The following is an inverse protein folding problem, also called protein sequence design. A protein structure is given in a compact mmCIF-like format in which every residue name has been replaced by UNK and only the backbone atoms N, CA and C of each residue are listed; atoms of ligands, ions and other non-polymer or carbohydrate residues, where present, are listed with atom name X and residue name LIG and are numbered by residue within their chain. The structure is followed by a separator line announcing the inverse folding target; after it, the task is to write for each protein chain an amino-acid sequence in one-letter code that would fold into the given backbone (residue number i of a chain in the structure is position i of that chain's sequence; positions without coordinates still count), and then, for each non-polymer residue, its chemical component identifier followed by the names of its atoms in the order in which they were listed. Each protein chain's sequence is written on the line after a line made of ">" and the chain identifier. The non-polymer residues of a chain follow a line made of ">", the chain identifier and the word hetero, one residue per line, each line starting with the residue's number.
data_IF_287890228416
#
_entry.id   IF_287890228416
#
_cell.length_a   1.000
_cell.length_b   1.000
_cell.length_c   1.000
_cell.angle_alpha   90.00
_cell.angle_beta   90.00
_cell.angle_gamma   90.00
#
_symmetry.space_group_name_H-M   'P 1'
#
loop_
_entity.id
_entity.type
_entity.pdbx_description
1 polymer ?
#
# COMPACT_ATOMS: atom_id res chain seq x y z
N UNK A 1 13.31 33.44 6.93
CA UNK A 1 13.66 34.13 5.43
C UNK A 1 12.74 35.16 5.87
N UNK A 2 13.79 36.33 6.31
CA UNK A 2 12.86 37.96 6.73
C UNK A 2 11.87 38.58 5.56
N UNK A 3 11.67 38.30 3.81
CA UNK A 3 10.86 38.89 3.04
C UNK A 3 9.50 38.86 3.27
N UNK A 4 9.02 37.27 3.98
CA UNK A 4 7.50 36.84 3.57
C UNK A 4 6.83 37.13 5.52
N UNK A 5 5.51 37.91 6.00
CA UNK A 5 4.97 37.79 6.52
C UNK A 5 4.86 36.33 7.36
N UNK A 6 4.30 36.35 8.60
CA UNK A 6 4.52 35.14 9.45
C UNK A 6 3.81 33.92 9.01
N UNK A 7 2.17 35.06 8.87
CA UNK A 7 1.52 33.58 8.33
C UNK A 7 1.72 32.83 7.22
N UNK A 8 2.39 33.48 5.80
CA UNK A 8 2.84 32.95 5.05
C UNK A 8 4.04 32.07 5.21
N UNK A 9 4.93 32.37 5.62
CA UNK A 9 6.67 31.03 6.42
C UNK A 9 5.52 30.62 6.93
N UNK A 10 4.79 30.01 7.82
CA UNK A 10 4.04 29.28 8.71
C UNK A 10 3.64 28.19 7.46
N UNK A 11 2.68 28.92 6.40
CA UNK A 11 2.18 27.79 5.43
C UNK A 11 3.50 27.22 4.62
N UNK A 12 4.14 28.11 3.79
CA UNK A 12 5.41 27.74 3.33
C UNK A 12 5.89 26.30 4.25
N UNK A 13 6.51 26.33 4.93
CA UNK A 13 6.94 25.17 6.19
C UNK A 13 6.66 24.49 6.10
N UNK A 14 4.55 24.64 6.12
CA UNK A 14 3.93 23.10 6.43
C UNK A 14 3.75 22.50 4.83
N UNK A 15 3.99 23.14 3.73
CA UNK A 15 3.56 22.34 2.54
C UNK A 15 5.58 21.71 2.22
N UNK A 16 6.64 22.84 2.89
CA UNK A 16 8.08 22.35 3.22
C UNK A 16 8.24 20.28 3.84
N UNK A 17 7.41 20.39 4.61
CA UNK A 17 7.16 19.11 5.49
C UNK A 17 6.74 17.66 4.74
N UNK A 18 6.08 18.25 3.18
CA UNK A 18 5.49 17.21 2.63
C UNK A 18 6.69 16.53 1.45
N UNK A 19 6.41 15.11 2.12
CA UNK A 19 7.61 14.62 0.75
C UNK A 19 7.90 14.70 -0.39
N UNK A 20 8.98 14.83 -0.71
CA UNK A 20 9.48 15.45 -2.25
C UNK A 20 8.83 16.82 -2.14
N UNK A 21 8.27 17.51 -1.59
CA UNK A 21 8.74 19.07 -1.86
C UNK A 21 9.28 20.01 -1.05
N UNK A 22 10.09 20.44 -2.20
CA UNK A 22 11.48 21.29 -2.13
C UNK A 22 10.62 22.74 -1.64
N UNK A 23 11.84 23.24 -0.97
CA UNK A 23 11.36 24.97 -0.79
C UNK A 23 10.81 25.48 -1.70
N UNK A 24 10.64 25.54 -2.94
CA UNK A 24 10.58 26.49 -3.98
C UNK A 24 9.37 25.93 -4.88
N UNK A 25 9.12 24.86 -4.17
CA UNK A 25 7.73 24.04 -4.84
C UNK A 25 6.48 24.50 -3.53
N UNK A 26 7.33 24.28 -2.16
CA UNK A 26 6.44 24.74 -1.14
C UNK A 26 5.85 26.24 -1.33
N UNK A 27 6.90 27.10 -1.28
CA UNK A 27 6.49 28.49 -1.86
C UNK A 27 5.68 28.79 -3.17
N UNK A 28 5.43 28.05 -3.73
CA UNK A 28 4.78 27.84 -5.19
C UNK A 28 3.52 27.87 -4.68
N UNK A 29 3.31 26.75 -3.60
CA UNK A 29 2.27 25.83 -3.27
C UNK A 29 0.94 27.27 -2.84
N UNK A 30 1.88 27.44 -1.14
CA UNK A 30 1.38 28.03 -0.75
C UNK A 30 0.84 30.00 -0.94
N UNK A 31 2.03 30.46 -2.59
CA UNK A 31 1.17 31.57 -3.61
C UNK A 31 0.08 31.26 -3.92
N UNK A 32 -0.07 29.97 -4.69
CA UNK A 32 -1.18 29.25 -4.92
C UNK A 32 -2.31 29.44 -4.30
N UNK A 33 -2.44 29.16 -2.47
CA UNK A 33 -3.08 28.94 -1.63
C UNK A 33 -3.74 30.43 -1.66
N UNK A 34 -2.74 31.44 -1.27
CA UNK A 34 -3.22 32.87 -1.20
C UNK A 34 -4.06 33.66 -2.27
N UNK A 35 -3.95 32.74 -3.66
CA UNK A 35 -4.84 33.13 -4.83
C UNK A 35 -6.26 32.67 -4.76
N UNK A 36 -6.20 31.90 -3.67
CA UNK A 36 -7.77 31.23 -3.31
C UNK A 36 -8.59 32.10 -2.92
N UNK A 37 -10.25 32.16 -3.08
CA UNK A 37 -11.01 32.42 -2.52
C UNK A 37 -10.77 32.04 -0.72
N UNK A 38 -11.13 32.64 0.16
CA UNK A 38 -11.44 32.12 1.58
C UNK A 38 -12.22 30.95 1.71
N UNK A 39 -13.20 30.80 0.78
CA UNK A 39 -14.06 29.66 0.95
C UNK A 39 -13.42 28.25 0.49
N UNK A 40 -12.51 28.70 -0.87
CA UNK A 40 -12.33 27.34 -1.14
C UNK A 40 -11.03 26.90 -0.28
N UNK A 41 -10.36 28.21 0.00
CA UNK A 41 -9.13 28.00 1.75
C UNK A 41 -9.76 27.00 2.22
N UNK A 42 -10.84 27.67 2.95
CA UNK A 42 -12.01 26.64 4.11
C UNK A 42 -12.03 25.04 3.43
N UNK A 43 -12.20 25.04 1.98
CA UNK A 43 -12.81 23.93 1.68
C UNK A 43 -11.28 23.44 1.56
N UNK A 44 -10.26 23.44 1.31
CA UNK A 44 -8.92 22.68 1.41
C UNK A 44 -8.28 22.01 2.80
N UNK A 45 -8.79 23.09 3.36
CA UNK A 45 -8.39 23.09 4.96
C UNK A 45 -9.20 21.95 5.82
N UNK A 46 -10.57 22.09 5.50
CA UNK A 46 -11.47 21.07 6.39
C UNK A 46 -11.44 19.58 4.98
N UNK A 47 -10.73 19.60 3.80
CA UNK A 47 -10.84 18.23 3.54
C UNK A 47 -9.67 17.35 4.13
N UNK A 48 -8.26 17.99 4.54
CA UNK A 48 -7.36 17.47 4.96
C UNK A 48 -7.38 17.00 6.90
N UNK A 49 -8.31 17.99 7.36
CA UNK A 49 -8.80 17.88 9.12
C UNK A 49 -9.77 16.34 8.62
N UNK A 50 -10.69 16.42 8.10
CA UNK A 50 -11.62 15.57 8.12
C UNK A 50 -11.11 14.44 7.51
N UNK A 51 -10.62 14.24 6.47
CA UNK A 51 -10.01 12.86 5.78
C UNK A 51 -8.80 12.35 6.85
N UNK A 52 -8.22 13.20 8.16
CA UNK A 52 -7.55 12.70 8.84
C UNK A 52 -8.33 11.88 10.08
N UNK A 53 -9.50 12.48 10.52
CA UNK A 53 -10.24 12.36 11.32
C UNK A 53 -11.09 10.84 11.18
N UNK A 54 -11.58 11.44 10.08
CA UNK A 54 -12.66 10.09 9.26
C UNK A 54 -12.18 9.09 8.84
N UNK A 55 -11.37 8.87 8.22
CA UNK A 55 -10.36 7.78 7.75
C UNK A 55 -9.59 7.05 8.69
N UNK A 56 -10.20 5.74 8.82
CA UNK A 56 -9.41 4.43 9.56
C UNK A 56 -9.54 3.42 9.02
N UNK A 57 -8.73 2.49 9.68
CA UNK A 57 -8.49 0.83 8.98
C UNK A 57 -9.97 0.19 9.21
N UNK A 58 -9.62 -0.80 8.13
CA UNK A 58 -10.61 -1.81 8.30
C UNK A 58 -10.48 -2.89 9.23
N UNK A 59 -11.40 -3.23 10.15
CA UNK A 59 -11.01 -3.98 11.12
C UNK A 59 -10.56 -5.42 10.62
N UNK A 60 -10.78 -5.66 9.26
CA UNK A 60 -10.82 -7.74 8.38
C UNK A 60 -9.56 -6.84 7.76
N UNK A 61 -9.51 -6.04 7.06
CA UNK A 61 -8.30 -6.16 6.10
C UNK A 61 -7.58 -5.34 6.17
N UNK A 62 -7.25 -4.33 7.26
CA UNK A 62 -6.45 -3.15 7.31
C UNK A 62 -6.90 -1.71 6.25
N UNK A 63 -7.22 -2.34 5.45
CA UNK A 63 -7.13 -1.01 4.11
C UNK A 63 -7.84 0.08 4.79
N UNK A 64 -7.51 0.85 4.28
CA UNK A 64 -8.44 2.26 4.47
C UNK A 64 -10.31 1.98 4.26
N UNK A 65 -10.70 2.76 5.27
CA UNK A 65 -12.54 3.35 5.68
C UNK A 65 -12.47 4.06 5.89
N UNK A 66 -14.01 4.68 5.66
CA UNK A 66 -14.37 5.93 6.30
C UNK A 66 -15.27 5.33 7.45
N UNK A 67 -15.32 3.49 8.04
CA UNK A 67 -16.07 3.78 8.85
C UNK A 67 -16.28 2.13 8.90
N UNK A 68 -16.08 1.06 9.78
CA UNK A 68 -16.59 -0.28 9.24
C UNK A 68 -15.87 -0.67 8.04
N UNK A 69 -16.92 -1.82 7.73
CA UNK A 69 -15.81 -2.69 6.84
C UNK A 69 -15.36 -1.85 5.39
N UNK A 70 -14.25 -1.96 4.82
CA UNK A 70 -13.42 -1.02 3.34
C UNK A 70 -14.76 -1.90 2.50
N UNK A 71 -14.90 -0.99 1.57
CA UNK A 71 -15.88 -1.92 0.20
C UNK A 71 -15.59 -2.81 -0.21
N UNK A 72 -14.32 -3.39 -0.32
CA UNK A 72 -13.71 -4.77 -1.18
C UNK A 72 -14.33 -5.59 0.39
N UNK A 73 -14.24 -5.12 1.71
CA UNK A 73 -14.90 -6.18 2.77
C UNK A 73 -15.99 -6.69 2.96
N UNK A 74 -16.86 -5.59 2.63
CA UNK A 74 -18.45 -5.91 2.27
C UNK A 74 -19.20 -6.01 1.74
N UNK A 75 -18.40 -6.41 0.17
CA UNK A 75 -18.87 -7.01 -1.02
C UNK A 75 -18.87 -8.54 -0.63
N UNK A 76 -19.94 -8.66 -1.17
CA UNK A 76 -20.29 -10.46 -1.06
C UNK A 76 -20.02 -11.38 -2.56
N UNK A 77 -20.03 -10.30 -3.31
CA UNK A 77 -19.52 -10.71 -4.73
C UNK A 77 -18.40 -10.74 -4.64
N UNK A 78 -17.27 -11.02 -3.73
CA UNK A 78 -15.38 -10.98 -3.72
C UNK A 78 -15.27 -12.94 -3.05
N UNK A 79 -14.59 -13.36 -3.65
CA UNK A 79 -14.11 -14.53 -2.84
C UNK A 79 -13.37 -14.44 -1.53
N UNK A 80 -14.14 -14.90 -0.60
CA UNK A 80 -13.14 -15.14 0.59
C UNK A 80 -12.28 -15.84 1.00
N UNK A 81 -12.53 -17.20 0.10
CA UNK A 81 -11.28 -17.96 0.09
C UNK A 81 -9.97 -17.43 -0.86
N UNK A 82 -9.63 -16.47 -1.35
CA UNK A 82 -8.57 -16.07 -1.19
C UNK A 82 -8.08 -14.39 -0.97
N UNK A 83 -6.83 -14.54 -0.21
CA UNK A 83 -6.55 -13.30 0.38
C UNK A 83 -5.30 -13.02 -0.21
N UNK A 84 -5.34 -11.55 -0.70
CA UNK A 84 -4.45 -11.05 -1.31
C UNK A 84 -3.38 -10.36 -0.82
N UNK A 85 -2.07 -10.67 -0.16
CA UNK A 85 -1.81 -9.79 0.93
C UNK A 85 -0.44 -8.85 0.42
N UNK A 86 -0.87 -7.65 0.72
CA UNK A 86 0.16 -6.61 -0.07
C UNK A 86 0.89 -5.06 1.62
N UNK A 87 1.59 -4.87 0.97
CA UNK A 87 2.66 -4.12 2.07
C UNK A 87 1.55 -2.71 2.07
N UNK A 88 1.05 -1.63 1.24
CA UNK A 88 1.01 -0.69 1.41
C UNK A 88 -1.02 -0.42 0.98
N UNK A 89 -1.59 0.23 1.83
CA UNK A 89 -2.79 0.66 0.84
C UNK A 89 -2.87 1.44 -0.74
N UNK A 90 -2.24 1.64 -0.86
CA UNK A 90 -1.81 2.11 -2.52
C UNK A 90 -1.46 1.10 -3.14
N UNK A 91 -1.00 -0.14 -2.81
CA UNK A 91 -0.95 -1.01 -3.55
C UNK A 91 -2.17 -2.27 -4.17
N UNK A 92 -3.20 -2.01 -3.06
CA UNK A 92 -4.55 -2.25 -3.35
C UNK A 92 -4.99 -1.40 -4.34
N UNK A 93 -5.20 -0.47 -4.13
CA UNK A 93 -5.41 0.54 -5.76
C UNK A 93 -5.22 0.08 -6.92
N UNK A 94 -3.83 -0.26 -6.87
CA UNK A 94 -3.20 -0.28 -8.03
C UNK A 94 -3.61 -2.04 -8.55
N UNK A 95 -4.09 -2.78 -7.17
CA UNK A 95 -4.57 -4.14 -7.97
C UNK A 95 -6.15 -3.72 -8.40
N UNK A 96 -7.06 -2.99 -7.97
CA UNK A 96 -8.26 -2.72 -8.12
C UNK A 96 -8.41 -1.97 -10.05
N UNK A 97 -7.66 -1.49 -10.02
CA UNK A 97 -7.27 -0.84 -11.40
C UNK A 97 -7.35 -1.54 -12.77
N UNK A 98 -6.73 -2.71 -12.29
CA UNK A 98 -6.61 -4.00 -13.34
C UNK A 98 -8.60 -4.59 -13.61
N UNK A 99 -9.23 -4.69 -12.29
CA UNK A 99 -10.36 -5.53 -12.06
C UNK A 99 -10.31 -6.90 -12.37
N UNK A 100 -9.67 -7.10 -12.35
CA UNK A 100 -8.77 -8.53 -12.89
C UNK A 100 -8.86 -9.89 -11.17
N UNK A 101 -8.21 -9.13 -10.12
CA UNK A 101 -8.42 -9.76 -8.95
C UNK A 101 -9.91 -10.03 -8.38
N UNK A 102 -10.47 -10.90 -7.93
CA UNK A 102 -11.68 -10.87 -7.52
C UNK A 102 -11.95 -12.05 -6.15
N UNK A 103 -10.77 -11.63 -5.22
CA UNK A 103 -10.36 -11.94 -4.01
C UNK A 103 -10.63 -11.21 -2.57
N UNK A 104 -10.66 -11.20 -1.64
CA UNK A 104 -9.80 -9.92 -0.48
C UNK A 104 -8.53 -9.59 -0.55
N UNK A 105 -8.19 -8.84 0.22
CA UNK A 105 -7.31 -8.24 0.28
C UNK A 105 -6.42 -8.19 1.85
N UNK A 106 -4.60 -8.44 2.30
CA UNK A 106 -5.13 -7.78 3.66
C UNK A 106 -3.44 -6.48 3.22
N UNK A 107 -3.53 -5.80 4.04
CA UNK A 107 -2.69 -4.25 4.38
C UNK A 107 -1.81 -4.66 5.66
N UNK A 108 -0.69 -4.76 5.45
CA UNK A 108 0.36 -5.18 6.38
C UNK A 108 0.64 -4.02 7.01
N UNK A 109 0.97 -2.43 5.98
CA UNK A 109 1.80 -1.43 6.25
C UNK A 109 2.96 -1.30 6.64
N UNK A 110 3.46 -2.09 6.09
CA UNK A 110 5.09 -2.42 6.18
C UNK A 110 5.47 -3.84 5.61
N UNK A 111 6.94 -3.61 5.72
CA UNK A 111 7.55 -5.46 5.81
C UNK A 111 8.68 -5.19 6.36
N UNK A 112 8.77 -6.11 6.99
CA UNK A 112 10.15 -6.39 7.91
C UNK A 112 11.24 -5.63 7.12
N UNK A 113 11.36 -4.69 7.99
CA UNK A 113 13.21 -3.99 7.80
C UNK A 113 13.91 -3.82 9.29
N UNK A 114 15.29 -4.64 9.08
CA UNK A 114 15.85 -4.39 10.25
C UNK A 114 16.99 -2.92 10.04
N UNK A 115 17.03 -2.58 8.99
CA UNK A 115 17.41 -1.16 8.54
C UNK A 115 16.78 0.03 9.12
N UNK A 116 15.07 0.10 8.75
CA UNK A 116 14.63 1.11 9.30
C UNK A 116 13.67 0.38 10.88
N UNK A 117 14.52 -0.31 11.50
CA UNK A 117 13.91 -0.81 12.78
C UNK A 117 12.38 -1.46 13.09
N UNK A 118 12.05 -1.95 11.60
CA UNK A 118 10.75 -2.49 11.65
C UNK A 118 10.78 -3.91 11.56
N UNK A 119 10.07 -4.39 12.90
CA UNK A 119 9.99 -6.21 12.84
C UNK A 119 8.68 -6.40 12.84
N UNK A 120 8.44 -7.92 13.08
CA UNK A 120 7.21 -8.19 12.33
C UNK A 120 6.05 -8.02 13.10
N UNK A 121 5.90 -7.46 14.75
CA UNK A 121 5.48 -6.96 15.70
C UNK A 121 4.39 -5.49 15.27
N UNK A 122 5.87 -4.63 14.16
CA UNK A 122 5.00 -3.36 14.20
C UNK A 122 4.41 -3.42 12.34
N UNK A 123 4.10 -4.31 11.99
CA UNK A 123 3.72 -4.32 10.61
C UNK A 123 2.03 -5.74 11.13
N UNK A 124 0.94 -5.81 9.83
CA UNK A 124 -0.17 -6.12 10.50
C UNK A 124 -0.42 -7.58 10.00
N UNK A 125 0.79 -8.59 10.81
CA UNK A 125 0.91 -9.48 10.48
C UNK A 125 -0.05 -10.37 10.95
N UNK A 126 -0.40 -9.77 12.71
CA UNK A 126 -0.95 -11.09 13.73
C UNK A 126 -2.22 -11.13 12.99
N UNK A 127 -2.74 -9.59 12.60
CA UNK A 127 -4.51 -10.03 12.26
C UNK A 127 -4.56 -10.82 10.90
N UNK A 128 -3.60 -10.68 10.31
CA UNK A 128 -3.76 -12.32 8.69
C UNK A 128 -3.76 -13.43 9.61
N UNK A 129 -2.74 -13.58 10.23
CA UNK A 129 -2.97 -15.14 11.07
C UNK A 129 -4.07 -15.08 11.96
N UNK A 130 -4.80 -14.44 12.33
CA UNK A 130 -6.01 -14.35 13.34
C UNK A 130 -7.42 -14.95 12.32
N UNK A 131 -7.18 -13.93 10.94
CA UNK A 131 -8.20 -14.03 9.90
C UNK A 131 -7.81 -15.45 9.76
N UNK A 132 -6.80 -16.11 9.09
CA UNK A 132 -6.90 -17.12 8.38
C UNK A 132 -7.09 -18.46 9.43
N UNK A 133 -6.81 -18.39 10.72
CA UNK A 133 -7.12 -19.15 11.58
C UNK A 133 -8.67 -19.36 11.80
N UNK A 134 -9.71 -18.53 11.65
CA UNK A 134 -10.75 -18.44 11.60
C UNK A 134 -11.20 -19.49 10.40
N UNK A 135 -10.93 -20.10 9.54
CA UNK A 135 -10.60 -20.98 8.20
C UNK A 135 -11.80 -19.89 7.40
N UNK A 136 -11.86 -21.19 6.45
CA UNK A 136 -12.06 -20.47 5.18
C UNK A 136 -11.20 -19.73 3.85
N UNK A 137 -10.06 -19.77 3.88
CA UNK A 137 -8.75 -19.25 3.65
C UNK A 137 -8.66 -20.31 3.21
N UNK A 138 -8.38 -20.16 1.53
CA UNK A 138 -8.00 -21.48 1.19
C UNK A 138 -6.47 -21.33 0.27
N UNK A 139 -6.34 -19.77 -0.36
CA UNK A 139 -5.22 -19.40 -0.50
C UNK A 139 -5.13 -17.89 0.03
N UNK A 140 -3.73 -18.16 -0.05
CA UNK A 140 -2.79 -16.58 0.49
C UNK A 140 -1.82 -16.24 -0.69
N UNK A 141 -1.99 -15.32 -1.40
CA UNK A 141 -1.03 -14.44 -2.23
C UNK A 141 -0.31 -13.78 -1.38
N UNK A 142 1.17 -13.52 -1.95
CA UNK A 142 2.16 -13.09 -1.12
C UNK A 142 2.50 -11.63 -2.72
N UNK A 143 1.67 -10.73 -2.38
CA UNK A 143 1.97 -9.45 -3.05
C UNK A 143 2.65 -7.89 -2.53
N UNK A 144 3.70 -8.36 -1.63
CA UNK A 144 4.41 -7.63 -0.90
C UNK A 144 6.16 -7.06 -2.36
N UNK A 145 6.52 -6.13 -2.24
CA UNK A 145 7.61 -5.51 -3.51
C UNK A 145 8.47 -6.80 -4.14
N UNK A 146 8.81 -6.87 -4.91
CA UNK A 146 10.03 -7.57 -4.88
C UNK A 146 11.30 -7.33 -5.04
N UNK A 147 11.73 -6.51 -3.44
CA UNK A 147 12.72 -6.37 -3.14
C UNK A 147 13.11 -7.33 -2.30
N UNK A 148 14.61 -7.17 -1.46
CA UNK A 148 14.67 -7.84 -0.10
C UNK A 148 13.90 -8.04 1.05
N UNK A 149 13.34 -6.89 1.50
CA UNK A 149 12.54 -6.85 2.39
C UNK A 149 11.35 -7.39 1.84
N UNK A 150 10.73 -7.44 0.83
CA UNK A 150 9.49 -8.13 1.15
C UNK A 150 9.22 -9.31 0.21
N UNK A 151 10.76 -9.95 0.11
CA UNK A 151 11.01 -11.43 -0.02
C UNK A 151 10.51 -11.56 1.29
N UNK A 152 11.46 -11.53 2.32
CA UNK A 152 11.94 -11.45 3.46
C UNK A 152 10.98 -12.12 4.51
N UNK A 153 9.58 -10.75 4.09
CA UNK A 153 8.36 -10.41 4.49
C UNK A 153 7.52 -11.63 3.69
N UNK A 154 7.60 -12.10 2.64
CA UNK A 154 7.08 -13.18 1.97
C UNK A 154 7.17 -14.14 2.40
N UNK A 155 8.51 -14.24 2.98
CA UNK A 155 8.81 -16.12 3.33
C UNK A 155 8.75 -16.18 5.01
N UNK A 156 8.86 -15.07 5.23
CA UNK A 156 8.54 -15.16 6.87
C UNK A 156 7.22 -15.53 7.42
N UNK A 157 5.75 -14.55 7.01
CA UNK A 157 4.38 -15.30 6.81
C UNK A 157 4.49 -16.21 6.05
N UNK A 158 4.72 -16.68 5.14
CA UNK A 158 4.90 -18.14 4.47
C UNK A 158 5.04 -18.92 5.33
N UNK A 159 6.11 -18.92 6.60
CA UNK A 159 6.64 -20.11 7.13
C UNK A 159 5.74 -19.86 8.82
N UNK A 160 4.92 -18.97 9.07
CA UNK A 160 3.98 -18.72 9.79
C UNK A 160 2.57 -19.43 9.17
N UNK A 161 2.13 -19.54 8.25
CA UNK A 161 1.24 -19.85 7.78
C UNK A 161 0.79 -21.48 7.70
N UNK A 162 2.05 -22.30 7.02
CA UNK A 162 2.27 -23.61 7.27
C UNK A 162 1.48 -24.34 8.35
N UNK A 163 1.22 -24.10 9.10
CA UNK A 163 0.14 -25.01 10.05
C UNK A 163 -1.25 -24.95 9.71
N UNK A 164 -1.50 -23.87 9.22
CA UNK A 164 -3.30 -22.98 8.78
C UNK A 164 -3.23 -24.23 7.62
N UNK A 165 -2.44 -25.27 6.69
CA UNK A 165 -3.15 -25.93 5.96
C UNK A 165 -3.78 -24.84 4.63
N UNK A 166 -2.88 -23.77 4.41
CA UNK A 166 -3.48 -22.90 3.38
C UNK A 166 -2.49 -22.64 2.11
N UNK A 167 -2.55 -23.08 0.92
CA UNK A 167 -1.74 -22.61 0.01
C UNK A 167 -1.12 -21.23 0.18
N UNK A 168 -0.11 -20.92 -0.21
CA UNK A 168 0.93 -19.98 0.12
C UNK A 168 1.19 -19.82 -1.71
N UNK A 169 0.83 -18.55 -2.23
CA UNK A 169 1.48 -18.20 -3.70
C UNK A 169 1.76 -16.83 -3.38
N UNK A 170 2.70 -16.63 -4.73
CA UNK A 170 3.93 -15.14 -4.51
C UNK A 170 3.09 -14.93 -6.18
N UNK A 171 3.06 -13.26 -6.28
CA UNK A 171 2.79 -13.29 -7.46
C UNK A 171 3.90 -13.49 -8.47
N UNK A 172 4.08 -13.72 -9.43
CA UNK A 172 5.11 -14.45 -10.54
C UNK A 172 5.43 -12.95 -11.08
N UNK A 173 7.07 -13.21 -11.23
CA UNK A 173 7.81 -12.39 -11.83
C UNK A 173 8.05 -12.56 -13.18
N UNK A 174 8.02 -11.39 -13.51
CA UNK A 174 8.40 -11.46 -15.06
C UNK A 174 8.40 -10.49 -16.34
N UNK A 175 8.45 -10.15 -16.96
CA UNK A 175 9.16 -9.32 -18.21
C UNK A 175 7.53 -8.60 -18.41
N UNK A 176 7.52 -7.26 -18.19
CA UNK A 176 6.50 -6.59 -18.36
C UNK A 176 6.24 -6.45 -19.69
N UNK A 177 4.49 -7.11 -19.95
CA UNK A 177 4.07 -6.97 -21.22
C UNK A 177 4.36 -5.46 -22.21
N UNK A 178 5.04 -5.90 -23.38
CA UNK A 178 5.21 -4.94 -24.43
C UNK A 178 6.38 -4.52 -23.57
N UNK A 179 7.28 -4.78 -22.51
CA UNK A 179 8.71 -4.76 -22.71
C UNK A 179 9.81 -5.42 -23.58
N UNK A 180 10.73 -5.11 -24.14
CA UNK A 180 11.97 -5.56 -25.20
C UNK A 180 12.70 -6.17 -24.38
N UNK A 181 13.29 -8.00 -24.27
CA UNK A 181 14.41 -8.65 -23.89
C UNK A 181 15.09 -7.66 -23.45
N UNK A 182 16.08 -6.83 -24.84
CA UNK A 182 17.61 -6.27 -24.75
C UNK A 182 16.97 -5.20 -23.55
N UNK A 183 16.01 -4.51 -22.96
CA UNK A 183 16.20 -3.52 -22.54
C UNK A 183 15.32 -3.96 -20.36
N UNK A 184 15.69 -5.21 -20.65
CA UNK A 184 15.49 -5.99 -19.31
C UNK A 184 16.48 -6.36 -18.70
N UNK A 185 16.77 -6.15 -16.99
CA UNK A 185 17.51 -6.19 -16.40
C UNK A 185 17.98 -7.50 -16.16
N UNK A 186 19.21 -7.70 -15.81
CA UNK A 186 19.56 -9.66 -15.56
C UNK A 186 18.61 -10.28 -14.79
N UNK A 187 18.57 -9.64 -13.51
CA UNK A 187 17.90 -10.26 -12.59
C UNK A 187 16.32 -10.56 -12.44
N UNK A 188 15.87 -9.50 -13.61
CA UNK A 188 14.30 -9.66 -13.84
C UNK A 188 14.62 -10.98 -15.17
N UNK A 189 15.21 -11.24 -16.02
CA UNK A 189 15.61 -12.06 -16.89
C UNK A 189 15.60 -13.54 -16.21
N UNK A 190 16.65 -13.41 -15.18
CA UNK A 190 16.68 -14.68 -14.33
C UNK A 190 15.69 -15.20 -14.00
N UNK A 191 14.78 -14.15 -13.37
CA UNK A 191 13.55 -14.88 -11.94
C UNK A 191 12.60 -15.30 -13.45
N UNK A 192 12.48 -14.34 -15.04
CA UNK A 192 11.31 -14.75 -15.47
C UNK A 192 11.96 -16.21 -16.11
N UNK A 193 13.17 -16.50 -16.42
CA UNK A 193 13.29 -17.77 -16.86
C UNK A 193 13.28 -18.62 -15.41
N UNK A 194 13.07 -18.65 -14.22
CA UNK A 194 12.96 -19.96 -13.44
C UNK A 194 11.57 -19.57 -13.27
N UNK A 195 10.69 -18.42 -13.27
CA UNK A 195 9.19 -19.00 -13.08
C UNK A 195 8.32 -19.11 -15.06
N UNK A 196 8.85 -19.41 -15.44
CA UNK A 196 8.27 -19.66 -17.08
C UNK A 196 7.61 -21.23 -16.95
N UNK A 197 6.94 -20.89 -18.15
CA UNK A 197 5.68 -22.04 -18.05
C UNK A 197 5.88 -22.92 -19.36
N UNK A 198 4.92 -24.20 -18.91
CA UNK A 198 4.67 -24.81 -20.49
C UNK A 198 3.34 -23.82 -21.40
N UNK A 199 3.88 -23.42 -22.51
CA UNK A 199 3.09 -23.64 -23.19
C UNK A 199 1.81 -24.19 -23.59
#
# INVERSE_FOLDING_TARGET
>A
MEYFPAPLEALVEQFARLPGIGGKSAQRLAFYVLGLSEQEAQTFADAIVTAKKTVTYCPVCRNFTAGGLCPICASDRRDSSVICVVADPRDVAAMERGREFNGKYHVLHGVISPMNHVGPDDIAIKPLLERVAQGGVQEVIMATNPDTEGEATAMYIARLLKPFDVKVTRLAYGIPVGGHLVFTDDATLARALEGRREL
#
